data_IF_164678827060
#
_entry.id   IF_164678827060
#
_cell.length_a   1.000
_cell.length_b   1.000
_cell.length_c   1.000
_cell.angle_alpha   90.00
_cell.angle_beta   90.00
_cell.angle_gamma   90.00
#
_symmetry.space_group_name_H-M   'P 1'
#
loop_
_entity.id
_entity.type
_entity.pdbx_description
1 polymer ?
#
# COMPACT_ATOMS: atom_id res chain seq x y z
N UNK A 1 -5.82 -16.77 2.37
CA UNK A 1 -6.77 -15.85 2.52
C UNK A 1 -6.50 -15.28 3.72
N UNK A 2 -5.79 -13.88 4.00
CA UNK A 2 -5.26 -13.32 5.18
C UNK A 2 -6.49 -12.07 5.39
N UNK A 3 -6.86 -11.84 6.53
CA UNK A 3 -7.12 -10.44 6.66
C UNK A 3 -6.08 -8.98 6.37
N UNK A 4 -7.13 -7.95 5.35
CA UNK A 4 -6.23 -6.86 5.23
C UNK A 4 -6.45 -5.31 6.29
N UNK A 5 -7.42 -5.63 7.04
CA UNK A 5 -8.20 -4.47 7.69
C UNK A 5 -7.26 -4.55 9.02
N UNK A 6 -7.50 -3.28 9.42
CA UNK A 6 -6.93 -2.57 11.05
C UNK A 6 -7.53 -3.04 11.86
N UNK A 7 -6.92 -3.19 13.07
CA UNK A 7 -7.57 -3.66 14.29
C UNK A 7 -8.45 -3.32 15.05
N UNK A 8 -8.23 -2.19 14.69
CA UNK A 8 -9.40 -0.89 15.01
C UNK A 8 -11.03 -1.73 14.31
N UNK A 9 -10.95 -1.93 12.63
CA UNK A 9 -11.93 -2.58 12.17
C UNK A 9 -12.43 -4.11 12.65
N UNK A 10 -11.19 -4.39 13.32
CA UNK A 10 -11.28 -6.07 13.47
C UNK A 10 -12.15 -6.04 14.67
N UNK A 11 -11.85 -5.48 15.44
CA UNK A 11 -12.40 -5.53 17.10
C UNK A 11 -14.27 -5.03 17.35
N UNK A 12 -14.08 -3.95 16.26
CA UNK A 12 -15.35 -3.28 15.97
C UNK A 12 -16.60 -3.77 15.27
N UNK A 13 -16.45 -5.31 14.72
CA UNK A 13 -17.06 -5.68 13.28
C UNK A 13 -18.17 -6.66 13.95
N UNK A 14 -19.46 -6.45 13.60
CA UNK A 14 -20.67 -7.44 14.16
C UNK A 14 -20.81 -8.01 12.79
N UNK A 15 -20.56 -7.84 11.43
CA UNK A 15 -20.97 -8.84 10.47
C UNK A 15 -19.75 -8.55 9.54
N UNK A 16 -19.78 -10.02 8.24
CA UNK A 16 -18.73 -9.91 7.22
C UNK A 16 -19.17 -8.58 6.64
N UNK A 17 -17.20 -8.49 6.11
CA UNK A 17 -17.24 -7.04 5.35
C UNK A 17 -17.24 -7.50 3.72
N UNK A 18 -17.12 -6.85 2.97
CA UNK A 18 -16.99 -6.83 1.51
C UNK A 18 -15.84 -7.77 1.13
N UNK A 19 -15.08 -7.59 1.59
CA UNK A 19 -13.88 -8.48 1.69
C UNK A 19 -13.87 -9.64 1.45
N UNK A 20 -15.13 -10.30 2.55
CA UNK A 20 -15.66 -11.94 2.82
C UNK A 20 -15.98 -12.59 1.55
N UNK A 21 -17.22 -11.45 1.37
CA UNK A 21 -18.24 -11.25 0.31
C UNK A 21 -17.55 -11.74 -1.27
N UNK A 22 -16.26 -11.00 -1.12
CA UNK A 22 -15.64 -11.50 -2.57
C UNK A 22 -14.35 -12.55 -2.23
N UNK A 23 -14.52 -13.30 -1.83
CA UNK A 23 -13.57 -14.18 -1.41
C UNK A 23 -12.16 -14.43 -0.68
N UNK A 24 -12.06 -13.37 -0.43
CA UNK A 24 -10.49 -12.28 0.03
C UNK A 24 -10.35 -12.59 1.02
N UNK A 25 -11.07 -12.68 2.26
CA UNK A 25 -10.58 -13.11 3.54
C UNK A 25 -11.54 -13.92 3.98
N UNK A 26 -11.20 -14.82 5.17
CA UNK A 26 -12.00 -15.96 5.96
C UNK A 26 -12.94 -15.49 6.79
N UNK A 27 -12.97 -13.83 6.81
CA UNK A 27 -13.75 -13.36 8.33
C UNK A 27 -13.15 -13.92 9.78
N UNK A 28 -12.40 -13.56 10.13
CA UNK A 28 -11.51 -14.23 11.51
C UNK A 28 -12.35 -13.21 12.59
N UNK A 29 -12.65 -11.60 12.08
CA UNK A 29 -13.43 -10.78 12.91
C UNK A 29 -14.34 -11.33 13.23
N UNK A 30 -15.30 -12.39 12.53
CA UNK A 30 -16.61 -12.73 13.29
C UNK A 30 -17.01 -14.11 13.45
N UNK A 31 -15.80 -14.48 13.78
CA UNK A 31 -16.06 -15.64 13.99
C UNK A 31 -16.18 -16.92 13.04
N UNK A 32 -16.10 -16.99 11.83
CA UNK A 32 -16.70 -17.09 10.47
C UNK A 32 -15.41 -18.64 10.46
N UNK A 33 -14.28 -18.47 10.96
CA UNK A 33 -13.19 -19.26 10.81
C UNK A 33 -12.88 -19.56 12.22
N UNK A 34 -11.89 -20.65 12.58
CA UNK A 34 -11.37 -21.24 13.84
C UNK A 34 -10.43 -20.32 14.01
N UNK A 35 -9.52 -20.01 15.17
CA UNK A 35 -8.62 -19.38 15.36
C UNK A 35 -7.52 -20.30 15.05
N UNK A 36 -7.02 -21.65 14.80
CA UNK A 36 -6.26 -22.57 14.34
C UNK A 36 -6.35 -22.55 12.85
N UNK A 37 -7.74 -22.41 11.76
CA UNK A 37 -7.30 -22.46 10.67
C UNK A 37 -6.98 -21.34 10.21
N UNK A 38 -7.58 -20.29 10.77
CA UNK A 38 -7.05 -19.01 10.72
C UNK A 38 -5.43 -18.83 10.69
N UNK A 39 -4.96 -19.49 11.70
CA UNK A 39 -3.53 -19.62 12.11
C UNK A 39 -2.71 -20.04 10.92
N UNK A 40 -3.48 -21.86 10.67
CA UNK A 40 -2.71 -21.92 8.95
C UNK A 40 -2.87 -21.13 7.58
N UNK A 41 -3.75 -20.44 7.73
CA UNK A 41 -3.69 -19.21 6.73
C UNK A 41 -2.81 -18.60 6.40
N UNK A 42 -2.57 -18.23 7.55
CA UNK A 42 -1.32 -17.04 7.74
C UNK A 42 0.02 -18.02 7.69
N UNK A 43 0.56 -18.84 7.90
CA UNK A 43 1.43 -19.50 8.33
C UNK A 43 1.59 -19.97 6.68
N UNK A 44 0.75 -20.25 5.72
CA UNK A 44 0.54 -20.41 4.43
C UNK A 44 0.82 -19.57 3.29
N UNK A 45 0.39 -18.29 3.98
CA UNK A 45 0.68 -16.89 3.06
C UNK A 45 2.47 -16.56 3.21
N UNK A 46 2.75 -16.65 4.55
CA UNK A 46 4.10 -16.62 5.17
C UNK A 46 5.35 -17.32 4.90
N UNK A 47 4.74 -18.77 4.00
CA UNK A 47 5.47 -19.18 3.44
C UNK A 47 5.47 -18.81 1.87
N UNK A 48 4.66 -18.46 1.50
CA UNK A 48 4.39 -18.24 0.11
C UNK A 48 5.54 -16.70 0.17
N UNK A 49 4.73 -15.62 0.71
CA UNK A 49 5.67 -14.35 0.69
C UNK A 49 7.24 -14.62 0.98
N UNK A 50 7.91 -15.61 1.33
CA UNK A 50 9.01 -15.58 1.98
C UNK A 50 9.35 -16.62 0.81
N UNK A 51 8.82 -16.86 -0.43
CA UNK A 51 9.41 -17.94 -1.44
C UNK A 51 9.49 -18.94 -1.78
N UNK A 52 8.76 -19.51 0.05
CA UNK A 52 9.00 -21.29 -0.25
C UNK A 52 7.56 -21.91 -0.66
N UNK A 53 7.22 -21.38 -1.62
CA UNK A 53 6.15 -21.56 -2.78
C UNK A 53 6.36 -23.28 -2.49
N UNK A 54 7.49 -24.07 -2.94
CA UNK A 54 8.07 -25.58 -3.11
C UNK A 54 7.46 -26.00 -1.66
N UNK A 55 7.82 -25.91 -0.68
CA UNK A 55 7.31 -26.19 0.64
C UNK A 55 6.24 -26.56 1.04
N UNK A 56 5.10 -24.81 0.61
CA UNK A 56 3.74 -24.98 0.30
C UNK A 56 3.09 -25.51 -0.66
N UNK A 57 3.31 -25.89 -2.07
CA UNK A 57 3.18 -27.09 -2.65
C UNK A 57 2.57 -28.44 -2.14
N UNK A 58 3.98 -28.80 -1.79
CA UNK A 58 4.16 -30.15 -0.78
C UNK A 58 3.10 -30.27 0.20
N UNK A 59 3.04 -29.43 1.20
CA UNK A 59 2.16 -29.33 2.27
C UNK A 59 0.53 -29.14 1.64
N UNK A 60 0.24 -28.53 0.94
CA UNK A 60 -1.03 -28.43 -0.07
C UNK A 60 -1.41 -29.56 -0.52
N UNK A 61 -0.43 -30.28 -1.17
CA UNK A 61 -0.86 -31.59 -1.67
C UNK A 61 -1.10 -32.62 -0.68
N UNK A 62 -0.51 -32.68 0.32
CA UNK A 62 -1.08 -33.66 1.84
C UNK A 62 -2.09 -33.49 1.92
N UNK A 63 -2.35 -32.09 2.53
CA UNK A 63 -3.73 -31.98 2.98
C UNK A 63 -4.95 -32.06 2.12
N UNK A 64 -4.65 -31.90 0.58
CA UNK A 64 -5.69 -32.69 -0.01
C UNK A 64 -6.06 -33.52 -0.34
N UNK A 65 -4.85 -34.64 -0.01
CA UNK A 65 -5.12 -36.23 0.12
C UNK A 65 -5.59 -36.63 1.23
N UNK A 66 -5.31 -36.21 2.29
CA UNK A 66 -5.63 -36.28 3.40
C UNK A 66 -7.07 -35.93 3.63
N UNK A 67 -7.68 -34.97 2.87
CA UNK A 67 -9.69 -34.67 3.47
C UNK A 67 -9.85 -35.22 2.37
N UNK A 68 -9.30 -35.96 0.93
CA UNK A 68 -9.62 -36.93 -0.20
C UNK A 68 -9.80 -38.15 0.68
N UNK A 69 -9.07 -38.47 1.82
CA UNK A 69 -9.15 -39.71 2.48
C UNK A 69 -10.32 -39.85 3.43
N UNK A 70 -10.53 -38.28 3.74
CA UNK A 70 -11.43 -38.55 5.20
C UNK A 70 -12.75 -38.29 4.51
N UNK A 71 -12.74 -38.52 2.90
CA UNK A 71 -14.18 -38.04 2.45
C UNK A 71 -14.34 -36.47 2.13
N UNK A 72 -14.13 -35.50 2.45
CA UNK A 72 -14.04 -34.26 2.77
C UNK A 72 -13.97 -33.21 1.66
N UNK A 73 -14.75 -33.59 0.66
CA UNK A 73 -14.57 -33.78 -0.99
C UNK A 73 -14.41 -32.12 -1.30
N UNK A 74 -14.91 -31.27 -0.78
CA UNK A 74 -15.69 -29.73 -1.32
C UNK A 74 -14.21 -29.15 -0.16
N UNK A 75 -13.31 -29.83 1.03
CA UNK A 75 -12.34 -29.25 0.99
C UNK A 75 -10.99 -29.61 0.33
N UNK A 76 -11.31 -31.00 -0.30
CA UNK A 76 -10.16 -31.35 -1.28
C UNK A 76 -10.08 -30.43 -2.38
N UNK A 77 -11.29 -29.94 -2.86
CA UNK A 77 -11.00 -28.96 -4.05
C UNK A 77 -10.90 -28.00 -3.85
N UNK A 78 -10.62 -26.93 -2.63
CA UNK A 78 -9.96 -25.90 -2.30
C UNK A 78 -8.61 -26.00 -2.07
N UNK A 79 -8.01 -27.35 -1.83
CA UNK A 79 -6.89 -27.24 -1.81
C UNK A 79 -5.94 -27.87 -3.26
N UNK A 80 -6.92 -28.11 -3.71
CA UNK A 80 -6.33 -28.31 -5.52
C UNK A 80 -6.88 -27.27 -6.05
N UNK A 81 -7.40 -26.07 -5.74
CA UNK A 81 -7.53 -24.92 -6.62
C UNK A 81 -6.45 -24.15 -6.23
N UNK A 82 -6.58 -24.00 -5.06
CA UNK A 82 -5.00 -23.67 -4.61
C UNK A 82 -4.06 -23.93 -4.81
N UNK A 83 -3.64 -25.43 -5.06
CA UNK A 83 -2.16 -25.78 -5.55
C UNK A 83 -2.13 -25.52 -7.42
N UNK A 84 -3.18 -25.39 -8.13
CA UNK A 84 -3.40 -25.07 -9.68
C UNK A 84 -2.72 -23.15 -9.09
N UNK A 85 -3.27 -22.30 -8.88
CA UNK A 85 -3.14 -21.54 -8.84
C UNK A 85 -1.53 -20.72 -8.51
N UNK A 86 -0.96 -21.43 -7.25
CA UNK A 86 0.17 -21.82 -7.11
C UNK A 86 1.09 -21.79 -8.05
N UNK A 87 0.76 -23.07 -8.59
CA UNK A 87 1.56 -23.31 -9.53
C UNK A 87 1.29 -22.84 -11.43
N UNK A 88 -0.01 -21.95 -11.13
CA UNK A 88 0.02 -20.81 -12.58
C UNK A 88 1.01 -19.58 -12.04
N UNK A 89 0.87 -19.45 -10.97
CA UNK A 89 1.62 -18.16 -10.52
C UNK A 89 3.31 -18.48 -10.40
N UNK A 90 4.03 -20.03 -10.39
CA UNK A 90 4.94 -20.26 -10.64
C UNK A 90 5.36 -20.21 -12.09
N UNK A 91 4.69 -20.68 -12.23
CA UNK A 91 4.80 -20.99 -14.19
C UNK A 91 4.86 -19.41 -14.69
N UNK A 92 3.82 -18.38 -14.50
CA UNK A 92 4.27 -17.19 -14.86
C UNK A 92 5.10 -16.42 -14.49
N UNK A 93 6.11 -16.70 -13.13
CA UNK A 93 7.24 -15.72 -12.47
C UNK A 93 8.40 -16.44 -12.68
N UNK A 94 8.51 -17.94 -13.16
CA UNK A 94 9.76 -18.36 -13.63
C UNK A 94 10.71 -17.12 -14.86
N UNK A 95 11.28 -15.95 -14.26
CA UNK A 95 12.65 -15.18 -15.20
C UNK A 95 13.77 -15.66 -14.74
N UNK A 96 14.30 -17.26 -14.81
CA UNK A 96 15.66 -17.43 -14.13
C UNK A 96 16.58 -16.51 -14.59
N UNK A 97 17.74 -16.83 -13.64
CA UNK A 97 19.05 -15.90 -13.50
C UNK A 97 18.67 -14.09 -12.25
N UNK A 98 17.85 -14.25 -11.86
CA UNK A 98 17.61 -13.53 -10.89
C UNK A 98 17.15 -14.29 -9.21
N UNK A 99 19.08 -13.91 -8.61
CA UNK A 99 19.13 -14.02 -7.23
C UNK A 99 19.03 -12.91 -6.29
N UNK A 100 18.23 -12.97 -4.81
CA UNK A 100 18.36 -12.12 -3.70
C UNK A 100 17.01 -11.09 -4.02
N UNK A 101 17.41 -10.16 -3.03
CA UNK A 101 16.11 -8.90 -2.51
C UNK A 101 16.48 -7.91 -3.16
N UNK A 102 15.66 -7.38 -3.92
CA UNK A 102 16.04 -6.06 -4.51
C UNK A 102 15.21 -5.19 -4.17
N UNK A 103 14.89 -3.55 -4.19
CA UNK A 103 13.73 -3.05 -4.57
C UNK A 103 14.11 -2.30 -5.94
N UNK A 104 12.97 -1.70 -6.76
CA UNK A 104 12.85 -0.97 -7.41
C UNK A 104 12.57 0.58 -7.53
N UNK A 105 13.03 1.59 -7.40
CA UNK A 105 12.48 3.14 -7.28
C UNK A 105 12.82 3.66 -8.49
N UNK A 106 11.70 3.92 -8.98
CA UNK A 106 11.78 5.23 -10.29
C UNK A 106 11.02 6.01 -9.85
N UNK A 107 11.67 7.27 -10.63
CA UNK A 107 10.93 8.41 -10.34
C UNK A 107 10.36 9.45 -11.76
N UNK A 108 9.32 9.88 -11.60
CA UNK A 108 8.73 10.67 -13.11
C UNK A 108 8.40 12.00 -11.92
N UNK A 109 8.93 13.11 -13.11
CA UNK A 109 8.42 14.76 -12.45
C UNK A 109 7.89 15.31 -13.79
N UNK A 110 6.98 16.18 -14.02
CA UNK A 110 5.84 16.57 -14.95
C UNK A 110 5.60 17.48 -13.64
N UNK A 111 5.24 18.78 -14.22
CA UNK A 111 4.08 20.01 -13.75
C UNK A 111 4.51 20.57 -12.42
N UNK A 112 6.13 20.51 -12.12
CA UNK A 112 6.41 20.88 -10.83
C UNK A 112 6.16 19.69 -9.67
N UNK A 113 5.47 18.37 -9.84
CA UNK A 113 5.23 17.66 -8.86
C UNK A 113 6.26 16.10 -9.33
N UNK A 114 6.46 15.71 -8.16
CA UNK A 114 7.04 14.01 -8.62
C UNK A 114 6.16 12.70 -8.03
N UNK A 115 6.75 12.12 -8.59
CA UNK A 115 6.11 10.51 -8.38
C UNK A 115 7.06 9.99 -7.78
N UNK A 116 7.52 8.88 -6.67
CA UNK A 116 8.55 8.04 -7.07
C UNK A 116 7.56 6.37 -6.73
N UNK A 117 7.73 5.73 -7.29
CA UNK A 117 7.02 4.20 -7.17
C UNK A 117 8.47 3.57 -7.19
N UNK A 118 7.90 2.51 -5.69
CA UNK A 118 9.04 1.31 -5.39
C UNK A 118 7.76 0.64 -5.83
N UNK A 119 9.03 -0.42 -6.25
CA UNK A 119 8.52 -1.96 -6.51
C UNK A 119 9.29 -3.06 -5.25
N UNK A 120 8.93 -3.68 -5.07
CA UNK A 120 9.33 -4.87 -4.17
C UNK A 120 9.98 -6.01 -4.72
N UNK A 121 11.10 -6.72 -4.95
CA UNK A 121 11.27 -7.85 -5.45
C UNK A 121 11.98 -8.54 -4.60
N UNK A 122 11.43 -10.28 -4.04
CA UNK A 122 12.18 -10.84 -3.38
C UNK A 122 11.97 -12.27 -4.26
N UNK A 123 13.01 -12.99 -3.79
CA UNK A 123 12.94 -13.95 -4.74
C UNK A 123 12.93 -14.24 -5.56
N UNK A 124 13.25 -13.08 -6.87
CA UNK A 124 12.68 -12.96 -8.31
C UNK A 124 11.27 -12.78 -8.73
N UNK A 125 10.65 -12.23 -7.30
CA UNK A 125 8.90 -12.22 -7.86
C UNK A 125 8.64 -10.66 -6.73
N UNK A 126 7.92 -9.78 -7.69
CA UNK A 126 6.89 -8.94 -7.18
C UNK A 126 6.59 -8.97 -6.32
N UNK A 127 6.86 -8.69 -5.12
CA UNK A 127 5.28 -8.80 -4.05
C UNK A 127 4.40 -7.58 -4.04
N UNK A 128 4.99 -6.83 -4.13
CA UNK A 128 3.89 -5.62 -4.64
C UNK A 128 4.45 -4.28 -4.88
N UNK A 129 3.95 -2.86 -4.85
CA UNK A 129 4.47 -1.71 -4.85
C UNK A 129 3.53 -0.53 -4.22
N UNK A 130 3.90 0.10 -4.00
CA UNK A 130 3.86 1.58 -3.85
C UNK A 130 4.34 2.95 -3.79
N UNK A 131 3.79 3.81 -4.17
CA UNK A 131 3.39 5.37 -5.17
C UNK A 131 3.58 6.44 -3.83
N UNK A 132 4.62 7.56 -3.94
CA UNK A 132 5.30 8.37 -3.16
C UNK A 132 4.83 9.74 -3.89
N UNK A 133 4.42 10.66 -3.14
CA UNK A 133 4.30 12.00 -4.33
C UNK A 133 5.32 13.24 -3.19
N UNK A 134 6.74 13.27 -2.80
CA UNK A 134 7.54 14.05 -2.22
C UNK A 134 7.44 15.17 -3.03
N UNK A 135 7.43 16.25 -1.97
CA UNK A 135 7.55 17.64 -2.32
C UNK A 135 8.51 17.81 -3.07
N UNK A 136 8.49 18.46 -4.24
CA UNK A 136 9.79 19.26 -5.23
C UNK A 136 10.40 20.57 -4.19
N UNK A 137 11.29 20.84 -4.29
CA UNK A 137 11.65 22.20 -4.81
C UNK A 137 12.13 21.96 -5.89
N UNK A 138 12.34 23.74 -6.16
CA UNK A 138 11.96 24.14 -7.53
C UNK A 138 13.42 23.72 -8.78
N UNK A 139 12.37 23.15 -9.97
CA UNK A 139 13.38 22.65 -11.24
C UNK A 139 13.80 21.05 -10.53
N UNK A 140 13.72 20.20 -9.74
CA UNK A 140 14.48 19.07 -9.36
C UNK A 140 13.74 18.41 -10.05
N UNK A 141 15.23 17.69 -10.79
CA UNK A 141 15.34 16.75 -11.64
C UNK A 141 14.83 14.94 -10.77
N UNK A 142 14.37 13.77 -11.89
CA UNK A 142 14.43 12.88 -11.23
C UNK A 142 15.34 12.11 -10.47
N UNK A 143 16.52 12.08 -10.63
CA UNK A 143 18.03 12.13 -10.11
C UNK A 143 18.04 12.87 -8.84
N UNK A 144 17.69 13.86 -8.61
CA UNK A 144 17.63 15.02 -7.35
C UNK A 144 16.36 14.31 -6.15
N UNK A 145 15.43 14.08 -6.97
CA UNK A 145 14.24 13.61 -6.23
C UNK A 145 14.53 12.26 -5.62
N UNK A 146 15.41 11.45 -6.61
CA UNK A 146 15.74 9.75 -5.68
C UNK A 146 17.20 10.29 -4.68
N UNK A 147 17.95 11.62 -5.06
CA UNK A 147 18.98 11.18 -4.22
C UNK A 147 18.29 11.87 -3.08
N UNK A 148 17.32 12.43 -2.77
CA UNK A 148 16.65 12.98 -1.42
C UNK A 148 16.05 11.97 -1.04
N UNK A 149 14.98 11.44 -1.78
CA UNK A 149 13.68 10.60 -1.19
C UNK A 149 14.93 9.00 -1.02
N UNK A 150 15.40 8.48 -1.46
CA UNK A 150 16.45 6.72 -0.89
C UNK A 150 16.88 6.97 0.29
N UNK A 151 17.93 8.03 1.11
CA UNK A 151 17.90 7.88 2.16
C UNK A 151 16.93 8.25 2.89
N UNK A 152 16.02 9.16 2.82
CA UNK A 152 14.95 9.45 3.81
C UNK A 152 13.87 8.58 3.87
N UNK A 153 13.77 7.64 3.14
CA UNK A 153 13.16 6.60 2.74
C UNK A 153 13.41 5.09 3.43
N UNK A 154 15.03 4.74 3.11
CA UNK A 154 15.92 3.85 4.66
C UNK A 154 16.41 3.98 5.62
N UNK A 155 16.64 5.47 5.22
CA UNK A 155 17.55 5.67 6.69
C UNK A 155 16.65 6.10 7.74
N UNK A 156 15.66 6.88 7.10
CA UNK A 156 14.46 7.78 7.74
C UNK A 156 13.82 6.62 8.89
N UNK A 157 13.66 5.58 9.08
CA UNK A 157 12.91 4.58 9.67
C UNK A 157 13.31 3.05 9.80
N UNK A 158 12.69 2.38 10.93
CA UNK A 158 13.36 0.65 10.70
C UNK A 158 12.55 -0.02 9.51
N UNK A 159 13.36 0.31 8.64
CA UNK A 159 12.55 -0.46 6.84
C UNK A 159 14.27 -1.21 6.89
N UNK A 160 13.91 -2.34 6.00
CA UNK A 160 14.48 -3.44 5.81
C UNK A 160 15.43 -2.95 4.21
N UNK A 161 16.55 -2.60 4.10
CA UNK A 161 16.59 -2.12 3.21
C UNK A 161 17.62 -3.57 2.28
N UNK A 162 17.20 -4.20 0.74
CA UNK A 162 17.72 -4.68 0.27
C UNK A 162 19.29 -5.19 -0.35
N UNK A 163 19.33 -5.99 -0.62
CA UNK A 163 21.06 -6.31 -1.41
C UNK A 163 21.32 -4.99 -2.55
N UNK A 164 20.34 -5.20 -3.29
CA UNK A 164 20.20 -4.57 -4.62
C UNK A 164 19.31 -3.45 -4.48
N UNK A 165 19.36 -2.17 -5.08
CA UNK A 165 18.71 -0.68 -5.30
C UNK A 165 18.51 -0.69 -6.78
N UNK A 166 17.36 -0.94 -7.33
CA UNK A 166 17.41 -0.45 -8.65
C UNK A 166 16.66 1.03 -9.47
N UNK A 167 17.43 1.84 -9.99
CA UNK A 167 16.99 3.09 -10.32
C UNK A 167 16.55 3.47 -11.53
N UNK A 168 15.98 4.10 -11.75
CA UNK A 168 15.38 4.69 -13.64
C UNK A 168 16.64 6.13 -13.83
N UNK A 169 16.83 7.00 -12.68
CA UNK A 169 17.17 7.89 -12.81
C UNK A 169 18.59 8.12 -11.27
N UNK A 170 20.11 7.33 -11.60
CA UNK A 170 20.74 7.58 -10.82
C UNK A 170 21.26 9.23 -10.16
N UNK A 171 21.34 9.41 -8.87
CA UNK A 171 21.56 10.44 -7.94
C UNK A 171 23.21 10.68 -8.08
N UNK A 172 23.94 11.89 -8.10
CA UNK A 172 24.97 12.33 -8.59
C UNK A 172 25.75 11.34 -7.50
N UNK A 173 25.46 11.35 -6.22
CA UNK A 173 26.06 10.32 -5.17
C UNK A 173 25.69 9.17 -4.77
N UNK A 174 25.51 8.24 -5.76
CA UNK A 174 25.35 6.94 -5.75
C UNK A 174 26.71 6.27 -4.88
N UNK A 175 27.90 6.78 -4.95
CA UNK A 175 28.85 5.79 -4.20
C UNK A 175 28.31 6.09 -2.64
N UNK A 176 28.21 7.36 -2.45
CA UNK A 176 28.07 7.83 -1.05
C UNK A 176 26.64 7.07 -0.15
N UNK A 177 25.81 7.64 -1.14
CA UNK A 177 24.27 6.40 -1.28
C UNK A 177 24.48 4.70 -0.55
N UNK A 178 25.19 3.99 -1.27
CA UNK A 178 25.32 2.79 -0.90
C UNK A 178 26.53 2.74 -0.07
N UNK A 179 27.30 3.57 0.66
CA UNK A 179 28.23 2.86 1.59
C UNK A 179 26.96 3.20 2.73
N UNK A 180 26.58 4.20 2.76
CA UNK A 180 25.70 4.80 3.99
C UNK A 180 24.59 3.33 3.99
N UNK A 181 23.68 3.27 3.34
CA UNK A 181 22.77 2.16 3.08
C UNK A 181 23.38 0.81 3.41
N UNK A 182 25.14 0.12 3.25
CA UNK A 182 25.41 -0.68 3.50
C UNK A 182 25.51 -0.57 4.78
N UNK A 183 26.09 0.45 5.16
CA UNK A 183 26.48 0.51 6.89
C UNK A 183 24.94 0.37 7.78
N UNK A 184 24.15 1.20 7.25
CA UNK A 184 22.96 0.39 8.42
C UNK A 184 22.46 -0.96 8.18
N UNK A 185 22.92 -1.47 6.83
CA UNK A 185 22.43 -2.94 6.81
C UNK A 185 23.34 -3.84 7.28
N UNK A 186 24.82 -3.45 7.50
CA UNK A 186 25.28 -4.48 7.83
C UNK A 186 26.04 -5.43 7.03
N UNK A 187 25.46 -5.40 5.70
CA UNK A 187 25.64 -5.91 4.75
C UNK A 187 25.90 -4.99 3.27
N UNK A 188 26.87 -5.47 2.14
CA UNK A 188 27.29 -4.95 1.14
C UNK A 188 25.43 -4.71 0.56
N UNK A 189 25.32 -3.20 0.65
CA UNK A 189 24.02 -2.53 -0.53
C UNK A 189 24.82 -2.03 -1.91
N UNK A 190 24.36 -2.67 -2.95
CA UNK A 190 24.32 -2.23 -4.21
C UNK A 190 23.19 -1.37 -4.71
N UNK A 191 23.55 -0.01 -5.65
CA UNK A 191 22.69 0.91 -6.33
C UNK A 191 23.28 0.72 -7.80
N UNK A 192 22.29 0.60 -8.65
CA UNK A 192 22.34 0.59 -9.73
C UNK A 192 21.15 1.42 -11.01
N UNK A 193 21.61 2.13 -11.61
CA UNK A 193 20.77 2.42 -12.89
C UNK A 193 20.48 1.32 -14.31
N UNK A 194 21.80 1.00 -14.57
CA UNK A 194 21.91 0.30 -15.73
C UNK A 194 21.84 -1.10 -15.69
N UNK A 195 20.77 -1.86 -15.99
CA UNK A 195 20.22 -3.30 -15.55
C UNK A 195 19.96 -3.79 -17.41
N UNK A 196 19.92 -5.11 -17.45
CA UNK A 196 19.18 -6.05 -18.00
C UNK A 196 18.42 -7.08 -17.72
N UNK A 197 17.78 -7.65 -18.93
CA UNK A 197 16.65 -8.91 -18.54
C UNK A 197 15.73 -8.32 -17.84
N UNK A 198 15.07 -9.04 -17.11
CA UNK A 198 14.20 -9.26 -16.01
C UNK A 198 14.00 -7.79 -15.52
N UNK A 199 15.45 -7.70 -14.92
CA UNK A 199 15.43 -5.91 -14.00
C UNK A 199 14.75 -4.82 -14.68
N UNK A 200 15.48 -5.13 -16.01
CA UNK A 200 15.21 -3.70 -16.98
C UNK A 200 13.22 -3.92 -17.32
N UNK A 201 12.99 -5.06 -17.65
CA UNK A 201 11.36 -4.64 -17.92
C UNK A 201 10.91 -4.51 -16.10
N UNK A 202 11.10 -4.73 -15.07
CA UNK A 202 10.82 -4.34 -13.72
C UNK A 202 11.26 -2.62 -13.68
N UNK A 203 12.18 -2.35 -13.93
CA UNK A 203 12.44 -1.17 -13.96
C UNK A 203 11.38 -0.29 -14.78
N UNK A 204 11.42 -0.56 -15.84
CA UNK A 204 10.32 -0.16 -17.08
C UNK A 204 8.81 0.14 -16.72
N UNK A 205 8.56 -1.17 -16.16
CA UNK A 205 6.73 -1.24 -15.49
C UNK A 205 7.25 -0.55 -14.18
N UNK A 206 7.83 0.11 -13.03
CA UNK A 206 8.06 0.91 -12.31
C UNK A 206 7.73 2.45 -12.85
N UNK A 207 8.51 2.91 -14.07
CA UNK A 207 8.43 3.95 -14.44
C UNK A 207 7.27 3.73 -15.12
N UNK A 208 6.70 3.42 -15.98
CA UNK A 208 5.68 3.47 -16.30
C UNK A 208 4.22 3.71 -15.53
N UNK A 209 4.25 3.29 -14.59
CA UNK A 209 3.60 3.40 -13.49
C UNK A 209 3.50 4.64 -12.49
N UNK A 210 4.67 5.01 -12.30
CA UNK A 210 5.73 6.29 -11.80
C UNK A 210 4.67 7.21 -12.72
N UNK A 211 4.91 7.41 -14.19
CA UNK A 211 4.44 8.48 -15.11
C UNK A 211 2.57 8.36 -14.67
N UNK A 212 1.79 7.01 -14.97
CA UNK A 212 0.71 6.77 -15.05
C UNK A 212 0.24 7.39 -13.81
N UNK A 213 0.39 7.55 -12.61
CA UNK A 213 -0.09 7.92 -11.39
C UNK A 213 0.39 9.21 -11.02
N UNK A 214 1.74 9.99 -11.78
CA UNK A 214 1.61 10.99 -11.62
C UNK A 214 0.57 12.02 -12.25
N UNK A 215 0.54 11.43 -13.90
CA UNK A 215 -0.67 12.13 -14.66
C UNK A 215 -2.35 11.75 -14.18
N UNK A 216 -2.24 11.04 -13.28
CA UNK A 216 -3.76 10.67 -12.81
C UNK A 216 -3.68 11.55 -11.62
N UNK A 217 -2.99 11.85 -10.64
CA UNK A 217 -2.69 12.80 -9.73
C UNK A 217 -2.82 14.23 -10.36
N UNK A 218 -2.32 14.55 -11.52
CA UNK A 218 -2.18 16.10 -12.31
C UNK A 218 -3.74 16.05 -12.23
N UNK A 219 -4.44 15.10 -12.79
CA UNK A 219 -5.82 15.10 -13.62
C UNK A 219 -6.70 15.40 -12.67
N UNK A 220 -6.48 14.64 -11.43
CA UNK A 220 -7.41 14.85 -9.92
C UNK A 220 -7.27 15.88 -9.61
N UNK A 221 -6.45 16.63 -9.25
CA UNK A 221 -6.35 17.94 -9.04
C UNK A 221 -6.92 18.92 -10.19
N UNK A 222 -6.87 18.82 -11.05
CA UNK A 222 -7.55 19.75 -11.87
C UNK A 222 -8.89 19.40 -11.72
N UNK A 223 -9.69 18.28 -11.73
CA UNK A 223 -10.46 18.09 -10.58
C UNK A 223 -11.12 18.77 -10.00
N UNK A 224 -10.48 18.90 -9.01
CA UNK A 224 -10.90 19.68 -7.32
C UNK A 224 -10.82 20.66 -8.01
N UNK A 225 -9.62 21.56 -8.70
CA UNK A 225 -9.97 23.30 -8.90
C UNK A 225 -11.27 23.68 -9.59
N UNK A 226 -11.54 23.06 -10.42
CA UNK A 226 -12.66 23.08 -11.09
C UNK A 226 -14.10 23.04 -10.26
N UNK A 227 -13.74 21.83 -9.44
CA UNK A 227 -15.18 21.85 -8.52
C UNK A 227 -14.96 22.97 -6.92
N UNK A 228 -13.46 23.24 -6.79
CA UNK A 228 -13.70 24.69 -5.97
C UNK A 228 -14.02 25.87 -6.82
N UNK A 229 -13.78 25.83 -7.68
CA UNK A 229 -14.09 27.25 -8.64
C UNK A 229 -15.91 26.93 -8.70
N UNK A 230 -16.98 26.12 -9.67
CA UNK A 230 -18.02 25.65 -9.48
C UNK A 230 -18.69 25.68 -8.33
N UNK A 231 -17.75 25.73 -6.76
CA UNK A 231 -18.31 26.20 -5.80
C UNK A 231 -18.54 27.16 -5.42
N UNK A 232 -17.16 28.43 -5.50
CA UNK A 232 -17.33 29.40 -5.75
C UNK A 232 -18.64 30.39 -6.24
N UNK A 233 -18.42 29.63 -7.66
CA UNK A 233 -19.49 30.61 -8.44
C UNK A 233 -21.30 29.89 -7.79
N UNK A 234 -21.05 28.92 -7.10
CA UNK A 234 -22.63 28.37 -6.86
C UNK A 234 -22.84 29.30 -5.38
N UNK A 235 -22.02 29.61 -4.70
CA UNK A 235 -22.38 30.34 -3.45
C UNK A 235 -21.91 31.81 -3.10
N UNK A 236 -21.53 32.37 -4.68
CA UNK A 236 -20.73 34.09 -4.86
C UNK A 236 -19.99 34.09 -3.88
N UNK A 237 -18.87 33.32 -3.62
CA UNK A 237 -18.00 33.73 -2.88
C UNK A 237 -16.71 34.96 -3.45
N UNK A 238 -16.46 35.60 -2.78
CA UNK A 238 -15.68 36.62 -3.62
C UNK A 238 -13.93 36.02 -3.99
N UNK A 239 -13.44 34.96 -3.55
CA UNK A 239 -12.44 34.40 -3.56
C UNK A 239 -12.82 32.67 -3.66
N UNK A 240 -11.93 31.77 -4.25
CA UNK A 240 -11.90 30.83 -4.18
C UNK A 240 -11.66 30.25 -2.81
N UNK A 241 -12.51 29.14 -2.45
CA UNK A 241 -12.61 28.59 -1.02
C UNK A 241 -10.69 27.93 -0.98
N UNK A 242 -10.01 28.47 0.51
CA UNK A 242 -8.36 27.80 0.15
C UNK A 242 -8.66 26.95 1.46
N UNK A 243 -9.25 26.87 2.13
CA UNK A 243 -9.40 26.13 3.19
C UNK A 243 -11.13 25.82 3.65
N UNK A 244 -11.77 24.60 3.91
CA UNK A 244 -12.98 23.84 4.10
C UNK A 244 -12.79 23.15 5.29
N UNK A 245 -13.14 23.45 6.39
CA UNK A 245 -13.41 22.65 7.44
C UNK A 245 -15.21 22.02 7.97
N UNK A 246 -15.45 21.01 7.53
CA UNK A 246 -16.55 19.93 8.04
C UNK A 246 -16.67 19.80 8.84
N UNK A 247 -17.45 19.58 9.56
CA UNK A 247 -17.93 19.43 11.54
C UNK A 247 -18.94 18.48 10.88
N UNK A 248 -19.38 16.89 11.42
CA UNK A 248 -19.73 15.84 11.11
C UNK A 248 -20.46 15.91 12.95
N UNK A 249 -21.75 15.95 13.38
CA UNK A 249 -22.47 15.71 14.09
C UNK A 249 -23.07 14.42 14.56
N UNK A 250 -22.06 13.86 15.29
CA UNK A 250 -22.35 12.29 15.42
C UNK A 250 -23.13 11.75 16.93
N UNK A 251 -24.13 11.38 17.54
CA UNK A 251 -24.90 10.96 18.53
C UNK A 251 -24.63 9.20 18.73
N UNK A 252 -23.84 9.31 20.03
CA UNK A 252 -23.99 8.08 20.44
C UNK A 252 -25.15 7.50 21.33
N UNK A 253 -25.97 6.64 21.15
CA UNK A 253 -27.69 6.59 21.26
C UNK A 253 -27.63 6.73 23.41
N UNK A 254 -27.23 8.13 23.38
CA UNK A 254 -27.51 8.62 25.45
C UNK A 254 -26.90 9.20 25.98
N UNK A 255 -25.22 9.44 25.66
CA UNK A 255 -24.52 9.82 26.91
C UNK A 255 -23.37 10.61 26.25
N UNK A 256 -22.74 10.74 24.82
CA UNK A 256 -21.97 11.66 24.15
C UNK A 256 -22.08 11.92 22.94
N UNK A 257 -22.08 13.46 22.65
CA UNK A 257 -22.42 13.70 21.49
C UNK A 257 -20.52 14.48 21.07
N UNK A 258 -20.38 13.71 19.95
CA UNK A 258 -18.91 13.86 19.27
C UNK A 258 -19.32 14.62 18.00
N UNK A 259 -18.35 15.33 17.68
CA UNK A 259 -17.92 16.80 16.50
C UNK A 259 -17.00 15.98 15.82
N UNK A 260 -17.02 15.75 14.81
CA UNK A 260 -15.68 15.53 13.99
C UNK A 260 -15.55 16.33 12.57
N UNK A 261 -14.26 17.38 13.04
CA UNK A 261 -14.19 18.43 12.05
C UNK A 261 -13.06 17.00 10.98
N UNK A 262 -12.98 17.12 9.62
CA UNK A 262 -12.26 17.28 8.41
C UNK A 262 -12.14 18.40 7.66
N UNK A 263 -10.74 18.36 7.31
CA UNK A 263 -9.95 19.76 6.51
C UNK A 263 -9.75 19.41 5.47
N UNK A 264 -9.85 20.17 4.53
CA UNK A 264 -9.88 20.09 3.56
C UNK A 264 -9.17 21.62 2.50
N UNK A 265 -8.13 21.32 2.18
CA UNK A 265 -7.24 22.60 1.25
C UNK A 265 -7.18 22.30 -0.20
N UNK A 266 -6.50 23.23 -0.79
CA UNK A 266 -6.97 23.25 -2.26
C UNK A 266 -5.77 21.62 -3.01
N UNK A 267 -5.26 21.24 -1.95
CA UNK A 267 -4.48 19.94 -2.27
C UNK A 267 -5.26 18.63 -2.11
N UNK A 268 -6.77 18.88 -1.55
CA UNK A 268 -7.14 17.74 -0.93
C UNK A 268 -7.69 17.55 0.30
N UNK A 269 -8.16 16.20 1.04
CA UNK A 269 -7.93 16.79 2.44
C UNK A 269 -6.35 16.42 3.31
N UNK A 270 -6.52 17.64 4.10
CA UNK A 270 -5.24 17.77 5.13
C UNK A 270 -5.54 16.86 6.40
N UNK A 271 -4.98 15.28 6.34
CA UNK A 271 -5.69 14.60 7.40
C UNK A 271 -5.12 14.82 9.15
N UNK A 272 -3.77 15.82 8.51
CA UNK A 272 -3.02 16.40 10.11
C UNK A 272 -3.76 17.31 10.89
N UNK A 273 -5.03 18.05 10.09
CA UNK A 273 -5.26 18.90 10.91
C UNK A 273 -6.82 18.40 11.27
N UNK A 274 -6.84 16.89 11.07
CA UNK A 274 -8.75 16.53 11.78
C UNK A 274 -8.28 16.73 13.31
N UNK A 275 -9.71 17.11 13.39
CA UNK A 275 -9.84 16.85 14.95
C UNK A 275 -11.49 16.28 15.31
N UNK A 276 -11.73 15.53 17.00
CA UNK A 276 -12.51 15.57 17.50
C UNK A 276 -12.70 16.21 18.77
N UNK A 277 -14.57 16.50 18.80
CA UNK A 277 -14.38 17.53 20.02
C UNK A 277 -15.66 16.55 20.70
N UNK A 278 -15.38 16.54 21.46
CA UNK A 278 -16.08 15.84 22.68
C UNK A 278 -17.45 16.82 23.15
N UNK A 279 -18.58 16.95 22.73
CA UNK A 279 -19.31 18.13 22.99
C UNK A 279 -20.13 18.04 24.73
N UNK A 280 -19.73 18.27 25.64
CA UNK A 280 -20.88 18.76 26.81
C UNK A 280 -21.21 19.56 27.23
N UNK A 281 -22.47 19.37 28.19
CA UNK A 281 -23.15 20.38 28.47
C UNK A 281 -24.25 20.67 28.12
N UNK A 282 -24.55 20.42 26.63
CA UNK A 282 -25.76 20.06 25.71
C UNK A 282 -26.85 19.48 25.71
N UNK A 283 -27.96 19.61 25.59
CA UNK A 283 -29.33 18.93 25.42
C UNK A 283 -28.51 17.92 24.56
N UNK A 284 -29.34 16.53 25.04
CA UNK A 284 -29.06 15.16 24.18
C UNK A 284 -29.66 15.39 22.44
N UNK A 285 -28.88 15.36 21.59
CA UNK A 285 -29.89 14.94 20.57
C UNK A 285 -30.00 16.55 19.85
N UNK A 286 -29.38 17.95 20.62
CA UNK A 286 -29.42 19.01 20.23
C UNK A 286 -27.89 19.36 19.12
N UNK A 287 -28.51 19.22 17.84
CA UNK A 287 -27.24 19.58 16.81
C UNK A 287 -26.93 20.57 16.58
N UNK A 288 -28.12 21.85 16.93
CA UNK A 288 -27.49 22.72 16.81
C UNK A 288 -26.85 23.62 17.79
N UNK A 289 -26.75 23.12 19.13
CA UNK A 289 -26.00 23.76 20.03
C UNK A 289 -24.33 22.95 20.11
N UNK A 290 -24.59 21.72 19.78
CA UNK A 290 -23.61 21.01 19.40
C UNK A 290 -22.21 22.01 18.11
#
# INVERSE_FOLDING_TARGET
>A
KVRQCEDSYFRNRSRPCLQHQIDRCTAPCVGLVSEDEYAQQVENTTLFLRGKSQELMVRLADDMEQAAAELAYEKAAVYRDQLSQLQQVQASQGIEGVQGDLDILAAAVEAGRACVQVLFVRAARVLGSKTYYPPLRLQENPAEVLGAFVPQYYLGGARAIPGEIIVNAPPEDVATLAQALSAQAGRQVRVRSRVREARARWLQLAVQTAETSLASHLSGRQSVLERLQALQELLDLPEQPQRMECFDISHSSGEATVASCVVFDQNGPRKSDYRRFNIEGITPGDDYAA
#
